data_IF_460773266574
#
_entry.id   IF_460773266574
#
_cell.length_a   1.000
_cell.length_b   1.000
_cell.length_c   1.000
_cell.angle_alpha   90.00
_cell.angle_beta   90.00
_cell.angle_gamma   90.00
#
_symmetry.space_group_name_H-M   'P 1'
#
loop_
_entity.id
_entity.type
_entity.pdbx_description
1 polymer ?
#
# COMPACT_ATOMS: atom_id res chain seq x y z
N UNK A 1 19.03 -12.63 -9.54
CA UNK A 1 18.18 -12.58 -7.76
C UNK A 1 16.90 -12.20 -7.65
N UNK A 2 16.27 -13.28 -7.16
CA UNK A 2 15.34 -13.67 -6.96
C UNK A 2 14.56 -12.51 -5.69
N UNK A 3 14.36 -11.67 -5.95
CA UNK A 3 13.55 -11.09 -4.48
C UNK A 3 12.36 -11.75 -3.61
N UNK A 4 13.31 -12.02 -2.20
CA UNK A 4 12.31 -12.85 -1.95
C UNK A 4 11.20 -11.98 -1.22
N UNK A 5 10.35 -12.76 -1.39
CA UNK A 5 9.26 -11.48 -1.12
C UNK A 5 9.08 -12.19 1.02
N UNK A 6 10.00 -11.19 1.51
CA UNK A 6 9.77 -11.54 3.21
C UNK A 6 8.61 -11.52 3.73
N UNK A 7 8.49 -11.81 4.58
CA UNK A 7 7.09 -12.02 5.52
C UNK A 7 6.71 -10.65 5.50
N UNK A 8 5.74 -10.07 5.28
CA UNK A 8 5.51 -8.25 5.54
C UNK A 8 4.25 -8.92 7.11
N UNK A 9 4.68 -8.01 8.09
CA UNK A 9 4.20 -7.92 9.63
C UNK A 9 3.12 -6.61 9.47
N UNK A 10 1.77 -6.61 10.13
CA UNK A 10 0.87 -5.72 10.54
C UNK A 10 0.82 -5.83 12.04
N UNK A 11 1.02 -4.90 12.87
CA UNK A 11 0.81 -4.51 14.10
C UNK A 11 0.37 -3.41 14.59
N UNK A 12 0.15 -3.27 15.86
CA UNK A 12 -0.49 -1.51 16.60
C UNK A 12 -1.49 -1.19 15.57
N UNK A 13 -2.62 -2.29 15.17
CA UNK A 13 -3.93 -1.63 14.23
C UNK A 13 -4.49 -1.49 15.42
N UNK A 14 -5.04 0.35 14.96
CA UNK A 14 -6.01 1.20 15.52
C UNK A 14 -6.98 1.25 14.52
N UNK A 15 -8.16 2.21 14.88
CA UNK A 15 -8.63 1.69 16.57
C UNK A 15 -8.78 0.65 16.96
N UNK A 16 -8.14 0.17 18.26
CA UNK A 16 -9.02 -1.32 18.79
C UNK A 16 -9.15 -0.75 20.48
N UNK A 17 -10.28 -1.19 20.69
CA UNK A 17 -10.86 -1.04 21.83
C UNK A 17 -10.18 -1.84 23.21
N UNK A 18 -8.98 -2.34 24.16
CA UNK A 18 -8.89 -3.00 24.96
C UNK A 18 -7.98 -3.98 24.12
N UNK A 19 -8.24 -5.23 24.24
CA UNK A 19 -8.29 -6.80 23.23
C UNK A 19 -8.17 -6.54 22.11
N UNK A 20 -9.57 -5.64 21.44
CA UNK A 20 -10.22 -6.00 20.04
C UNK A 20 -11.68 -7.23 20.78
N UNK A 21 -12.17 -6.86 22.11
CA UNK A 21 -13.09 -7.62 22.58
C UNK A 21 -14.37 -6.41 22.58
N UNK A 22 -14.25 -5.51 21.98
CA UNK A 22 -15.41 -4.49 21.93
C UNK A 22 -15.27 -3.85 20.89
N UNK A 23 -15.88 -3.37 19.50
CA UNK A 23 -15.83 -2.38 18.56
C UNK A 23 -15.54 -1.00 18.76
N UNK A 24 -14.56 -0.36 18.29
CA UNK A 24 -14.14 1.24 18.35
C UNK A 24 -15.54 1.70 18.02
N UNK A 25 -15.87 2.90 18.66
CA UNK A 25 -17.23 3.69 18.42
C UNK A 25 -16.67 4.74 18.00
N UNK A 26 -17.69 5.23 16.91
CA UNK A 26 -17.71 6.48 15.85
C UNK A 26 -19.00 6.81 15.91
N UNK A 27 -19.24 8.16 15.49
CA UNK A 27 -20.34 8.70 14.63
C UNK A 27 -20.51 9.10 13.11
N UNK A 28 -21.54 9.28 12.77
CA UNK A 28 -22.00 9.58 11.63
C UNK A 28 -21.22 11.10 11.56
N UNK A 29 -20.24 10.73 10.40
CA UNK A 29 -19.42 12.40 9.74
C UNK A 29 -18.46 12.47 10.72
N UNK A 30 -18.08 11.75 11.65
CA UNK A 30 -16.81 11.48 12.62
C UNK A 30 -15.73 11.15 11.39
N UNK A 31 -14.59 11.85 11.77
CA UNK A 31 -13.28 11.31 11.19
C UNK A 31 -12.36 10.54 11.92
N UNK A 32 -12.92 9.33 11.95
CA UNK A 32 -12.12 7.90 12.29
C UNK A 32 -10.85 7.82 11.96
N UNK A 33 -9.54 8.03 12.58
CA UNK A 33 -7.87 7.89 12.09
C UNK A 33 -7.71 6.56 12.35
N UNK A 34 -7.31 5.54 11.12
CA UNK A 34 -6.90 4.16 10.92
C UNK A 34 -5.65 4.17 11.04
N UNK A 35 -4.75 3.63 11.93
CA UNK A 35 -3.30 2.81 11.75
C UNK A 35 -2.73 2.12 12.11
N UNK A 36 -1.94 1.72 11.22
CA UNK A 36 -0.96 0.33 11.98
C UNK A 36 0.49 0.33 11.92
N UNK A 37 1.31 -0.14 12.51
CA UNK A 37 2.75 -0.13 11.85
C UNK A 37 2.19 -1.59 10.63
N UNK A 38 3.48 -1.47 9.81
CA UNK A 38 3.19 -2.25 9.04
C UNK A 38 5.19 -2.27 8.41
N UNK A 39 5.37 -3.36 8.07
CA UNK A 39 6.91 -3.53 8.06
C UNK A 39 7.29 -5.11 7.29
N UNK A 40 8.24 -5.39 6.51
CA UNK A 40 8.59 -6.20 5.70
C UNK A 40 10.07 -6.93 6.50
N UNK A 41 10.97 -7.79 6.65
CA UNK A 41 11.78 -8.43 6.44
C UNK A 41 13.01 -7.84 5.57
N UNK A 42 14.04 -7.34 6.31
CA UNK A 42 14.93 -6.45 5.13
C UNK A 42 14.63 -5.68 4.49
N UNK A 43 15.09 -4.99 3.37
CA UNK A 43 14.84 -3.40 3.12
C UNK A 43 13.75 -2.90 1.98
N UNK A 44 12.63 -4.00 1.67
CA UNK A 44 11.67 -3.98 0.89
C UNK A 44 10.81 -3.04 1.42
N UNK A 45 10.47 -1.85 0.31
CA UNK A 45 9.20 -1.31 0.87
C UNK A 45 7.96 -1.65 0.47
N UNK A 46 7.31 -1.76 1.56
CA UNK A 46 6.19 -2.06 1.98
C UNK A 46 5.32 -0.42 1.54
N UNK A 47 3.79 -1.30 0.95
CA UNK A 47 2.15 -0.06 1.46
C UNK A 47 1.41 -1.02 1.81
N UNK A 48 0.55 -0.45 2.19
CA UNK A 48 -0.78 -0.92 2.69
C UNK A 48 -2.06 0.29 2.27
N UNK A 49 -3.26 -0.52 2.82
CA UNK A 49 -4.44 0.05 2.55
C UNK A 49 -5.37 0.01 3.52
N UNK A 50 -6.24 0.75 4.23
CA UNK A 50 -7.80 0.15 4.77
C UNK A 50 -8.70 -0.39 3.80
N UNK A 51 -9.53 -1.54 3.97
CA UNK A 51 -10.03 -1.78 3.01
C UNK A 51 -11.58 -1.61 4.22
N UNK A 52 -12.13 -0.43 3.78
CA UNK A 52 -13.63 -0.40 5.27
C UNK A 52 -14.33 -0.94 4.46
N UNK A 53 -15.62 -2.02 5.06
CA UNK A 53 -16.84 -2.41 4.83
C UNK A 53 -18.29 -1.83 5.39
N UNK A 54 -19.42 -1.35 4.98
CA UNK A 54 -20.57 -0.82 5.05
C UNK A 54 -21.20 -1.66 5.86
N UNK A 55 -22.14 -1.47 6.74
CA UNK A 55 -23.27 -1.84 7.07
C UNK A 55 -23.82 -3.38 6.53
N UNK A 56 -24.54 -2.68 4.85
CA UNK A 56 -24.88 -3.72 3.75
C UNK A 56 -23.80 -4.58 3.13
N UNK A 57 -22.94 -4.37 3.44
CA UNK A 57 -21.39 -5.51 3.00
C UNK A 57 -20.73 -4.80 1.50
N UNK A 58 -21.03 -3.59 1.23
CA UNK A 58 -20.12 -3.23 0.22
C UNK A 58 -18.70 -2.81 1.03
N UNK A 59 -17.87 -2.36 -0.11
CA UNK A 59 -16.70 -1.90 0.82
C UNK A 59 -15.41 -1.12 0.15
N UNK A 60 -14.60 -0.43 0.19
CA UNK A 60 -13.66 0.58 0.15
C UNK A 60 -12.45 0.63 0.11
N UNK A 61 -11.59 0.46 -0.44
CA UNK A 61 -10.14 0.02 -0.56
C UNK A 61 -9.51 2.03 -0.68
N UNK A 62 -9.03 2.16 1.08
CA UNK A 62 -8.17 3.35 0.79
C UNK A 62 -6.32 3.31 1.20
N UNK A 63 -5.67 3.90 0.66
CA UNK A 63 -4.37 3.76 0.51
C UNK A 63 -3.82 4.39 1.90
N UNK A 64 -3.54 3.64 2.63
CA UNK A 64 -2.74 3.96 3.97
C UNK A 64 -1.28 4.87 3.92
N UNK A 65 -0.89 6.12 4.22
CA UNK A 65 0.13 6.79 3.85
C UNK A 65 1.24 6.99 4.92
N UNK A 66 2.29 6.63 4.84
CA UNK A 66 3.17 6.83 5.64
C UNK A 66 3.09 7.85 6.77
N UNK A 67 2.93 7.46 8.29
CA UNK A 67 2.96 8.55 9.47
C UNK A 67 3.90 9.06 10.30
N UNK A 68 4.29 10.50 10.55
CA UNK A 68 5.34 10.37 11.12
C UNK A 68 6.81 10.48 10.09
N UNK A 69 7.63 10.69 10.15
CA UNK A 69 9.42 10.91 9.52
C UNK A 69 9.94 9.35 10.35
N UNK A 70 9.88 8.64 8.96
CA UNK A 70 10.94 7.29 8.66
C UNK A 70 10.58 6.15 9.26
N UNK A 71 9.32 6.53 10.66
CA UNK A 71 8.94 4.92 11.10
C UNK A 71 8.42 3.68 9.82
N UNK A 72 7.74 2.51 10.57
CA UNK A 72 7.10 1.96 10.04
C UNK A 72 5.53 2.02 10.24
N UNK A 73 5.45 2.93 10.33
CA UNK A 73 3.74 3.94 10.60
C UNK A 73 3.24 3.73 9.80
N UNK A 74 1.74 3.65 9.17
CA UNK A 74 1.13 3.80 8.67
C UNK A 74 -0.45 4.01 8.63
N UNK A 75 -0.83 5.15 8.22
CA UNK A 75 -2.00 5.77 8.52
C UNK A 75 -2.99 6.06 7.37
N UNK A 76 -4.57 6.29 7.32
CA UNK A 76 -5.42 7.03 6.59
C UNK A 76 -6.86 7.47 7.46
N UNK A 77 -7.66 8.03 7.24
CA UNK A 77 -9.08 8.81 7.74
C UNK A 77 -10.06 8.45 6.32
N UNK A 78 -10.76 7.90 7.76
CA UNK A 78 -12.53 7.32 7.25
C UNK A 78 -13.29 7.87 7.81
N UNK A 79 -14.47 8.16 6.98
CA UNK A 79 -16.00 8.96 7.64
C UNK A 79 -16.95 7.67 7.49
N UNK A 80 -17.17 7.51 8.56
CA UNK A 80 -18.86 6.47 8.62
C UNK A 80 -19.90 7.39 8.02
N UNK A 81 -21.16 6.99 7.14
CA UNK A 81 -21.80 7.61 6.58
C UNK A 81 -23.17 7.58 6.68
N UNK A 82 -23.35 6.36 7.67
CA UNK A 82 -24.70 5.86 8.16
C UNK A 82 -24.46 4.83 9.34
N UNK A 83 -25.29 4.97 10.30
CA UNK A 83 -25.43 4.30 11.98
C UNK A 83 -25.06 2.69 11.06
N UNK A 84 -24.44 1.98 11.82
CA UNK A 84 -24.74 0.52 11.72
C UNK A 84 -23.13 0.01 12.31
N UNK A 85 -23.36 -1.16 12.29
CA UNK A 85 -21.87 -1.80 11.88
C UNK A 85 -21.25 -1.90 11.19
N UNK A 86 -20.05 -1.32 11.19
CA UNK A 86 -18.84 -1.01 10.20
C UNK A 86 -17.61 -2.00 10.51
N UNK A 87 -17.05 -2.40 9.41
CA UNK A 87 -15.72 -3.46 9.88
C UNK A 87 -15.08 -2.60 9.19
N UNK A 88 -12.83 -3.10 9.14
CA UNK A 88 -12.15 -2.79 8.71
C UNK A 88 -11.47 -3.42 8.87
N UNK A 89 -10.65 -3.48 7.66
CA UNK A 89 -9.77 -4.08 7.43
C UNK A 89 -7.86 -3.84 7.14
N UNK A 90 -6.94 -4.15 7.21
CA UNK A 90 -5.81 -3.53 6.43
C UNK A 90 -4.26 -4.21 6.03
N UNK A 91 -4.92 -4.68 4.67
CA UNK A 91 -3.95 -4.91 3.40
C UNK A 91 -2.81 -4.90 3.50
N UNK A 92 -1.68 -5.30 3.45
CA UNK A 92 -0.23 -4.46 3.29
C UNK A 92 0.25 -5.96 1.94
N UNK A 93 1.27 -5.43 0.99
CA UNK A 93 1.64 -5.55 0.36
C UNK A 93 3.05 -4.87 -0.30
N UNK A 94 4.06 -5.89 -0.49
CA UNK A 94 5.51 -5.35 -1.40
C UNK A 94 5.30 -4.71 -2.14
N UNK A 95 6.17 -3.14 -2.38
CA UNK A 95 5.75 -2.14 -3.21
C UNK A 95 7.59 -1.42 -3.94
N UNK A 96 7.69 -2.70 -4.83
CA UNK A 96 8.83 -2.74 -5.35
C UNK A 96 9.52 -1.57 -6.42
N UNK A 97 7.88 -1.44 -6.96
CA UNK A 97 7.71 -0.26 -8.44
C UNK A 97 7.89 0.78 -7.41
N UNK A 98 7.29 1.43 -6.81
CA UNK A 98 7.71 2.69 -6.17
C UNK A 98 8.62 3.24 -5.70
N UNK A 99 9.71 1.83 -5.14
CA UNK A 99 11.08 1.85 -4.80
C UNK A 99 11.47 1.95 -5.86
N UNK A 100 11.91 1.23 -6.72
CA UNK A 100 12.74 1.44 -7.98
C UNK A 100 12.46 2.59 -8.22
N UNK A 101 11.15 2.97 -8.82
CA UNK A 101 11.16 4.57 -9.70
C UNK A 101 11.90 5.59 -8.41
N UNK A 102 11.64 5.65 -7.16
CA UNK A 102 12.03 6.59 -6.67
C UNK A 102 13.82 6.53 -6.90
N UNK A 103 14.43 4.83 -6.58
CA UNK A 103 15.87 4.61 -6.83
C UNK A 103 16.62 5.55 -8.45
N UNK A 104 15.99 5.18 -9.29
CA UNK A 104 16.42 5.86 -10.49
C UNK A 104 16.53 6.97 -10.66
N UNK A 105 15.04 7.42 -10.18
CA UNK A 105 14.91 9.59 -10.00
C UNK A 105 16.30 9.74 -9.49
N UNK A 106 16.19 9.60 -7.73
CA UNK A 106 17.39 9.77 -7.32
C UNK A 106 18.78 9.84 -8.47
N UNK A 107 18.93 8.53 -8.90
CA UNK A 107 20.40 8.56 -9.18
C UNK A 107 20.78 9.67 -10.63
N UNK A 108 19.34 9.42 -11.70
CA UNK A 108 19.39 10.65 -12.69
C UNK A 108 19.32 11.94 -12.35
N UNK A 109 18.89 12.06 -11.03
CA UNK A 109 19.08 13.31 -10.48
C UNK A 109 20.34 14.31 -9.82
N UNK A 110 21.26 12.72 -9.25
CA UNK A 110 22.53 12.76 -9.26
C UNK A 110 23.73 12.78 -10.28
N UNK A 111 23.07 12.91 -11.87
CA UNK A 111 23.97 13.36 -12.92
C UNK A 111 24.24 11.35 -13.40
N UNK A 112 23.94 10.60 -12.66
CA UNK A 112 24.23 9.40 -13.45
C UNK A 112 23.32 8.82 -15.19
N UNK A 113 24.04 8.37 -15.50
CA UNK A 113 23.61 8.21 -17.39
C UNK A 113 23.35 6.50 -17.60
N UNK A 114 22.80 6.75 -18.68
CA UNK A 114 22.18 5.18 -18.67
C UNK A 114 23.19 3.78 -18.63
N UNK A 115 24.57 4.43 -18.84
CA UNK A 115 25.87 2.84 -18.49
C UNK A 115 25.75 2.86 -16.72
N UNK A 116 25.08 3.84 -16.29
CA UNK A 116 25.45 4.07 -15.12
C UNK A 116 24.36 3.27 -14.18
N UNK A 117 23.41 3.71 -15.03
CA UNK A 117 22.00 2.83 -14.30
C UNK A 117 21.01 1.02 -15.10
N UNK A 118 22.47 1.14 -15.96
CA UNK A 118 21.97 -0.56 -16.47
C UNK A 118 21.14 -1.42 -15.96
N UNK A 119 21.45 -1.47 -14.73
CA UNK A 119 20.92 -2.36 -13.73
C UNK A 119 19.65 -2.25 -12.88
N UNK A 120 19.56 -0.91 -12.87
CA UNK A 120 18.14 -0.48 -12.50
C UNK A 120 17.54 -0.66 -13.38
N UNK A 121 17.88 -0.27 -14.86
CA UNK A 121 17.02 -0.67 -15.86
C UNK A 121 16.45 -1.84 -16.42
N UNK A 122 17.40 -3.33 -15.86
CA UNK A 122 17.08 -4.20 -15.90
C UNK A 122 15.56 -4.77 -14.68
N UNK A 123 16.57 -4.16 -13.58
CA UNK A 123 15.22 -4.91 -12.13
C UNK A 123 13.94 -3.94 -12.41
N UNK A 124 13.96 -2.66 -13.16
CA UNK A 124 12.58 -2.26 -13.75
C UNK A 124 12.06 -2.92 -15.29
N UNK A 125 12.81 -3.48 -15.90
CA UNK A 125 12.11 -4.48 -16.96
C UNK A 125 11.73 -5.64 -16.37
N UNK A 126 12.27 -6.37 -15.41
CA UNK A 126 11.84 -7.66 -14.78
C UNK A 126 10.46 -7.52 -14.03
N UNK A 127 10.58 -5.86 -13.20
CA UNK A 127 9.00 -6.02 -12.28
C UNK A 127 8.11 -5.28 -13.23
N UNK A 128 7.96 -5.00 -14.58
CA UNK A 128 7.03 -4.99 -15.46
C UNK A 128 6.85 -6.36 -16.12
N UNK A 129 7.60 -7.07 -16.52
CA UNK A 129 7.33 -8.38 -16.93
C UNK A 129 6.51 -9.59 -16.26
N UNK A 130 6.95 -9.02 -14.63
CA UNK A 130 6.19 -9.88 -13.60
C UNK A 130 4.67 -9.65 -13.41
N UNK A 131 4.53 -8.15 -13.50
CA UNK A 131 3.20 -7.51 -13.75
C UNK A 131 2.16 -7.71 -15.10
N UNK A 132 2.60 -8.04 -16.07
CA UNK A 132 2.09 -8.71 -17.62
C UNK A 132 1.88 -9.90 -17.14
N UNK A 133 2.39 -10.66 -16.46
CA UNK A 133 2.65 -12.09 -16.61
C UNK A 133 0.85 -12.72 -15.45
N UNK A 134 0.94 -12.12 -14.90
CA UNK A 134 -0.66 -11.76 -13.98
C UNK A 134 -2.09 -12.37 -14.89
N UNK A 135 -2.26 -13.33 -14.60
CA UNK A 135 -3.36 -13.74 -14.92
C UNK A 135 -4.33 -12.64 -14.32
N UNK A 136 -5.30 -12.28 -15.26
CA UNK A 136 -6.52 -11.21 -14.73
C UNK A 136 -5.98 -9.62 -14.70
N UNK A 137 -5.55 -8.78 -16.12
CA UNK A 137 -5.70 -7.64 -15.83
C UNK A 137 -6.66 -7.38 -17.54
N UNK A 138 -6.81 -7.98 -17.98
CA UNK A 138 -7.10 -7.63 -19.60
C UNK A 138 -8.02 -6.22 -19.79
N UNK A 139 -8.97 -5.88 -18.79
CA UNK A 139 -9.82 -5.02 -18.61
C UNK A 139 -8.60 -3.76 -18.34
N UNK A 140 -8.21 -3.89 -17.61
CA UNK A 140 -7.18 -2.62 -17.47
C UNK A 140 -6.27 -2.48 -18.50
N UNK A 141 -5.70 -3.28 -19.88
CA UNK A 141 -5.08 -2.59 -20.39
C UNK A 141 -5.60 -1.78 -21.36
N UNK A 142 -6.40 -1.79 -21.48
CA UNK A 142 -7.33 -0.76 -22.74
C UNK A 142 -7.37 0.34 -22.06
N UNK A 143 -7.18 1.08 -20.68
CA UNK A 143 -7.69 2.31 -19.93
C UNK A 143 -5.68 2.78 -19.43
N UNK A 144 -4.83 1.84 -20.21
CA UNK A 144 -3.38 2.46 -19.72
C UNK A 144 -3.17 3.07 -21.37
N UNK A 145 -3.40 2.35 -22.62
CA UNK A 145 -3.12 2.91 -23.80
C UNK A 145 -3.51 3.99 -24.08
N UNK A 146 -5.13 4.50 -23.58
CA UNK A 146 -5.68 5.51 -24.06
C UNK A 146 -5.56 6.91 -23.89
N UNK A 147 -4.42 6.79 -22.80
CA UNK A 147 -3.91 8.37 -22.54
C UNK A 147 -2.59 8.89 -23.05
N UNK A 148 -1.87 8.51 -24.03
CA UNK A 148 -0.83 9.25 -25.05
C UNK A 148 -1.58 10.34 -26.16
#
# INVERSE_FOLDING_TARGET
MSAVVGRIVIEDVRPTVGTAEHPAKAVVGEAVRVSATVWAEGTEAVAAAVELRWPDGSSRRTRLRPDGDGGDGFAAVVVPDEPGVWTFRIDAWSEPWTAWERSVRAKAAAGLGAPELANDFEIGARLLERVAARPDRRAEREALLDRS
#
